data_IF_499597289051
#
_entry.id   IF_499597289051
#
_cell.length_a   1.000
_cell.length_b   1.000
_cell.length_c   1.000
_cell.angle_alpha   90.00
_cell.angle_beta   90.00
_cell.angle_gamma   90.00
#
_symmetry.space_group_name_H-M   'P 1'
#
loop_
_entity.id
_entity.type
_entity.pdbx_description
1 polymer ?
#
# COMPACT_ATOMS: atom_id res chain seq x y z
N UNK A 1 63.80 29.09 -8.84
CA UNK A 1 62.92 28.78 -8.14
C UNK A 1 62.04 27.78 -9.13
N UNK A 2 61.99 26.44 -9.25
CA UNK A 2 61.11 25.96 -10.51
C UNK A 2 59.76 25.21 -9.58
N UNK A 3 58.46 26.03 -10.00
CA UNK A 3 57.29 26.08 -9.67
C UNK A 3 57.15 24.68 -10.18
N UNK A 4 56.77 23.33 -9.89
CA UNK A 4 55.90 22.11 -11.19
C UNK A 4 55.26 21.89 -10.08
N UNK A 5 53.65 22.30 -10.87
CA UNK A 5 52.33 22.15 -10.02
C UNK A 5 51.98 20.72 -11.00
N UNK A 6 52.55 19.47 -10.47
CA UNK A 6 52.15 18.43 -10.82
C UNK A 6 50.44 18.25 -10.28
N UNK A 7 49.71 18.67 -11.58
CA UNK A 7 48.23 18.09 -10.90
C UNK A 7 48.13 16.90 -11.06
N UNK A 8 47.46 16.72 -9.43
CA UNK A 8 46.60 15.66 -9.44
C UNK A 8 45.46 15.45 -10.19
N UNK A 9 45.59 14.55 -11.17
CA UNK A 9 44.47 14.16 -12.14
C UNK A 9 43.52 13.15 -10.93
N UNK A 10 42.39 13.78 -10.37
CA UNK A 10 41.61 13.33 -10.08
C UNK A 10 40.94 12.53 -11.25
N UNK A 11 41.48 11.52 -11.04
CA UNK A 11 40.35 10.09 -12.47
C UNK A 11 38.76 9.92 -11.74
N UNK A 12 37.61 10.69 -12.51
CA UNK A 12 36.68 10.71 -12.27
C UNK A 12 36.10 9.00 -12.92
N UNK A 13 37.18 8.06 -12.88
CA UNK A 13 37.05 6.67 -13.63
C UNK A 13 36.43 5.61 -12.45
N UNK A 14 35.96 6.52 -11.51
CA UNK A 14 35.00 5.82 -10.26
C UNK A 14 33.77 5.46 -10.80
N UNK A 15 33.42 6.76 -11.83
CA UNK A 15 32.12 6.63 -12.12
C UNK A 15 31.56 6.06 -13.79
N UNK A 16 32.73 5.03 -14.31
CA UNK A 16 32.55 4.13 -15.15
C UNK A 16 31.64 2.88 -14.49
N UNK A 17 30.42 3.47 -15.01
CA UNK A 17 29.11 2.63 -14.33
C UNK A 17 28.60 2.26 -16.31
N UNK A 18 29.78 0.88 -16.14
CA UNK A 18 28.78 0.39 -17.34
C UNK A 18 27.28 0.61 -17.17
N UNK A 19 26.76 0.95 -18.59
CA UNK A 19 25.94 1.40 -18.83
C UNK A 19 25.12 -0.02 -19.17
N UNK A 20 24.13 0.19 -18.14
CA UNK A 20 23.50 -1.53 -18.13
C UNK A 20 21.93 -1.11 -19.45
N UNK A 21 22.07 -2.35 -19.83
CA UNK A 21 21.09 -2.35 -21.15
C UNK A 21 20.13 -1.93 -20.70
N UNK A 22 18.77 -1.18 -21.20
CA UNK A 22 17.28 -0.48 -20.92
C UNK A 22 16.77 -1.78 -20.23
N UNK A 23 16.51 -2.86 -20.48
CA UNK A 23 15.59 -4.10 -20.25
C UNK A 23 16.48 -4.16 -18.10
N UNK A 24 17.70 -3.85 -17.96
CA UNK A 24 18.58 -4.33 -16.92
C UNK A 24 18.34 -2.96 -15.59
N UNK A 25 18.07 -1.87 -16.43
CA UNK A 25 18.11 -0.59 -16.51
C UNK A 25 16.29 -0.40 -15.45
N UNK A 26 15.27 -1.32 -16.33
CA UNK A 26 13.96 -1.06 -16.36
C UNK A 26 13.84 -2.34 -14.79
N UNK A 27 14.34 -3.30 -14.45
CA UNK A 27 14.19 -4.58 -13.38
C UNK A 27 14.94 -3.73 -12.52
N UNK A 28 15.57 -3.01 -12.69
CA UNK A 28 16.41 -2.15 -11.50
C UNK A 28 15.79 -1.04 -10.93
N UNK A 29 14.94 -0.51 -11.82
CA UNK A 29 14.04 0.62 -11.08
C UNK A 29 12.59 -0.12 -10.93
N UNK A 30 12.06 -1.18 -11.60
CA UNK A 30 11.23 -1.68 -10.43
C UNK A 30 11.74 -2.17 -9.05
N UNK A 31 12.79 -2.91 -8.92
CA UNK A 31 13.64 -3.04 -7.72
C UNK A 31 13.88 -2.31 -6.89
N UNK A 32 13.77 -1.30 -7.35
CA UNK A 32 14.52 -0.12 -6.10
C UNK A 32 12.89 0.66 -5.37
N UNK A 33 11.79 0.94 -6.28
CA UNK A 33 10.57 1.02 -6.39
C UNK A 33 10.64 0.23 -5.44
N UNK A 34 10.07 -1.27 -5.53
CA UNK A 34 9.83 -2.29 -4.45
C UNK A 34 10.77 -2.27 -3.21
N UNK A 35 11.66 -2.41 -2.68
CA UNK A 35 12.45 -1.81 -1.67
C UNK A 35 11.95 -0.32 -0.74
N UNK A 36 11.85 0.48 -1.83
CA UNK A 36 11.16 2.01 -1.26
C UNK A 36 10.08 1.71 -0.75
N UNK A 37 8.80 0.93 -1.32
CA UNK A 37 7.47 1.02 -1.30
C UNK A 37 7.57 -0.06 0.41
N UNK A 38 8.25 -1.45 0.56
CA UNK A 38 8.66 -2.01 1.71
C UNK A 38 9.04 -1.46 2.73
N UNK A 39 10.38 -0.62 2.45
CA UNK A 39 10.50 0.43 3.77
C UNK A 39 9.65 1.47 3.88
N UNK A 40 8.80 1.81 3.11
CA UNK A 40 7.99 2.83 3.69
C UNK A 40 6.67 2.30 4.45
N UNK A 41 6.45 1.24 3.62
CA UNK A 41 5.10 0.48 4.72
C UNK A 41 5.37 -0.73 5.01
N UNK A 42 6.31 -1.62 5.32
CA UNK A 42 7.10 -2.53 5.72
C UNK A 42 6.45 -2.84 7.33
N UNK A 43 6.50 -1.43 7.96
CA UNK A 43 6.34 -1.67 9.65
C UNK A 43 5.08 -1.81 9.86
N UNK A 44 3.94 -1.04 8.80
CA UNK A 44 2.72 -1.73 9.39
C UNK A 44 2.23 -3.08 9.47
N UNK A 45 3.44 -3.97 8.44
CA UNK A 45 2.90 -5.56 9.15
C UNK A 45 2.82 -5.63 10.38
N UNK A 46 3.50 -4.87 11.36
CA UNK A 46 3.59 -5.53 12.65
C UNK A 46 2.96 -4.84 13.79
N UNK A 47 1.88 -3.96 12.75
CA UNK A 47 0.82 -3.38 14.12
C UNK A 47 -0.40 -3.88 13.74
N UNK A 48 -1.78 -3.45 15.00
CA UNK A 48 -2.82 -4.19 14.78
C UNK A 48 -3.94 -2.73 14.52
N UNK A 49 -4.71 -3.51 14.44
CA UNK A 49 -6.04 -2.52 13.62
C UNK A 49 -5.88 -1.28 14.72
N UNK A 50 -5.82 -0.35 14.17
CA UNK A 50 -6.14 1.26 14.74
C UNK A 50 -7.45 2.29 14.25
N UNK A 51 -7.91 2.90 15.24
CA UNK A 51 -8.82 3.97 14.79
C UNK A 51 -10.29 3.20 14.22
N UNK A 52 -10.18 3.96 13.20
CA UNK A 52 -11.50 3.55 12.53
C UNK A 52 -11.75 1.69 11.54
N UNK A 53 -10.71 1.10 11.75
CA UNK A 53 -11.14 -0.32 11.42
C UNK A 53 -10.73 -1.39 12.81
N UNK A 54 -10.87 -1.11 14.03
CA UNK A 54 -11.68 -1.57 15.04
C UNK A 54 -13.33 -1.04 14.60
N UNK A 55 -13.94 -0.81 14.44
CA UNK A 55 -14.94 -0.29 13.46
C UNK A 55 -15.26 -1.16 12.28
N UNK A 56 -14.44 -0.62 11.10
CA UNK A 56 -15.07 -1.22 9.58
C UNK A 56 -14.92 -2.45 9.66
N UNK A 57 -13.87 -3.08 10.21
CA UNK A 57 -13.11 -4.15 10.64
C UNK A 57 -13.63 -5.26 11.19
N UNK A 58 -12.91 -5.16 12.94
CA UNK A 58 -12.73 -5.90 13.96
C UNK A 58 -13.68 -6.44 14.76
N UNK A 59 -15.11 -4.97 14.64
CA UNK A 59 -16.03 -5.25 15.55
C UNK A 59 -17.48 -5.18 14.06
N UNK A 60 -17.30 -5.03 12.66
CA UNK A 60 -18.45 -5.61 11.71
C UNK A 60 -18.95 -6.77 11.16
N UNK A 61 -20.32 -7.22 11.46
CA UNK A 61 -20.89 -8.27 10.84
C UNK A 61 -21.07 -8.53 10.06
N UNK A 62 -21.25 -7.58 9.27
CA UNK A 62 -21.20 -7.28 7.77
C UNK A 62 -20.25 -8.16 6.94
N UNK A 63 -19.02 -7.91 7.25
CA UNK A 63 -17.22 -8.74 6.52
C UNK A 63 -17.45 -9.96 6.68
N UNK A 64 -18.33 -10.58 8.06
CA UNK A 64 -17.68 -12.40 8.18
C UNK A 64 -18.20 -13.26 7.66
N UNK A 65 -19.41 -13.10 6.69
CA UNK A 65 -19.06 -13.68 5.48
C UNK A 65 -19.52 -13.57 3.92
N UNK A 66 -19.17 -13.89 3.06
CA UNK A 66 -18.92 -13.31 1.42
C UNK A 66 -20.35 -13.18 1.08
N UNK A 67 -21.61 -14.27 1.63
CA UNK A 67 -22.71 -14.00 1.60
C UNK A 67 -23.15 -12.66 1.39
N UNK A 68 -22.75 -11.54 2.63
CA UNK A 68 -23.16 -10.38 2.76
C UNK A 68 -22.92 -9.08 1.36
N UNK A 69 -21.54 -10.12 0.70
CA UNK A 69 -21.27 -9.11 -0.48
C UNK A 69 -21.95 -8.33 -0.83
N UNK A 70 -23.30 -8.65 -1.63
CA UNK A 70 -24.22 -7.90 -2.14
C UNK A 70 -25.11 -7.13 -1.59
N UNK A 71 -24.97 -7.25 -0.09
CA UNK A 71 -25.00 -6.19 0.96
C UNK A 71 -24.53 -4.78 1.06
N UNK A 72 -23.79 -5.29 1.11
CA UNK A 72 -21.96 -4.14 1.16
C UNK A 72 -22.18 -3.28 -0.05
N UNK A 73 -22.85 -3.40 -1.21
CA UNK A 73 -23.12 -2.15 -2.08
C UNK A 73 -24.47 -1.93 -2.04
N UNK A 74 -24.94 -1.65 -0.94
CA UNK A 74 -26.12 -1.44 -0.77
C UNK A 74 -26.20 -0.22 0.58
N UNK A 75 -25.51 -0.67 1.74
CA UNK A 75 -25.27 -0.79 2.26
C UNK A 75 -23.97 1.05 2.86
N UNK A 76 -24.36 1.37 3.75
CA UNK A 76 -23.19 2.46 3.81
C UNK A 76 -21.76 2.09 4.95
N UNK A 77 -20.79 2.91 4.25
CA UNK A 77 -19.35 2.31 4.60
C UNK A 77 -19.47 2.16 6.56
N UNK A 78 -20.05 2.82 7.08
CA UNK A 78 -20.38 2.69 8.52
C UNK A 78 -21.52 1.72 9.04
N UNK A 79 -21.99 1.10 8.12
CA UNK A 79 -23.48 0.52 8.27
C UNK A 79 -23.35 -0.95 9.37
N UNK A 80 -22.12 -1.34 9.83
CA UNK A 80 -21.47 -2.74 10.16
C UNK A 80 -21.78 -2.15 11.99
N UNK A 81 -22.11 -0.89 12.06
CA UNK A 81 -21.47 -0.13 13.44
C UNK A 81 -22.66 0.49 13.76
N UNK A 82 -23.62 1.08 12.74
CA UNK A 82 -24.94 2.10 13.42
C UNK A 82 -25.42 1.23 14.73
N UNK A 83 -25.45 1.79 16.09
CA UNK A 83 -26.07 1.86 17.10
C UNK A 83 -27.31 2.47 16.55
N UNK A 84 -28.79 2.33 16.58
CA UNK A 84 -30.12 2.43 16.58
C UNK A 84 -30.25 3.71 16.80
N UNK A 85 -29.53 4.10 18.54
CA UNK A 85 -29.55 5.44 19.06
C UNK A 85 -28.63 6.52 18.92
N UNK A 86 -27.68 6.18 18.72
CA UNK A 86 -26.43 7.29 17.81
C UNK A 86 -27.08 8.01 16.90
N UNK A 87 -27.77 8.85 16.84
CA UNK A 87 -27.85 10.05 15.84
C UNK A 87 -26.68 11.30 15.73
N UNK A 88 -24.98 10.18 15.81
CA UNK A 88 -24.03 10.72 14.62
C UNK A 88 -24.52 10.84 13.23
N UNK A 89 -24.48 12.14 13.48
CA UNK A 89 -24.83 12.65 11.63
C UNK A 89 -23.69 12.83 11.66
N UNK A 90 -22.53 12.93 12.25
CA UNK A 90 -21.03 13.17 12.17
C UNK A 90 -20.35 12.83 10.91
N UNK A 91 -20.60 11.53 10.48
CA UNK A 91 -20.82 10.97 9.15
C UNK A 91 -21.03 10.92 8.16
N UNK A 92 -21.17 11.79 7.20
CA UNK A 92 -22.11 11.77 6.14
C UNK A 92 -22.15 10.67 5.29
N UNK A 93 -23.27 10.00 4.69
CA UNK A 93 -23.18 8.78 3.71
C UNK A 93 -21.91 8.66 2.88
N UNK A 94 -21.46 7.46 3.34
CA UNK A 94 -19.94 7.13 2.87
C UNK A 94 -20.14 6.12 1.68
N UNK A 95 -19.86 6.16 0.76
CA UNK A 95 -20.64 4.55 -0.28
C UNK A 95 -18.95 4.28 -0.64
N UNK A 96 -18.24 2.77 -0.04
CA UNK A 96 -16.99 2.49 -0.59
C UNK A 96 -17.49 1.04 -0.32
N UNK A 97 -18.36 0.02 -1.44
CA UNK A 97 -18.82 -1.17 -1.01
C UNK A 97 -17.25 -2.32 -1.72
N UNK A 98 -16.69 -1.21 -2.26
CA UNK A 98 -15.41 -1.95 -3.34
C UNK A 98 -14.49 -2.43 -1.87
N UNK A 99 -14.18 -1.37 -1.02
CA UNK A 99 -13.57 -1.12 0.26
C UNK A 99 -13.93 -2.82 1.35
N UNK A 100 -15.24 -2.48 1.75
CA UNK A 100 -15.80 -3.50 2.56
C UNK A 100 -15.72 -4.90 2.22
N UNK A 101 -16.24 -4.78 0.68
CA UNK A 101 -15.89 -6.18 0.25
C UNK A 101 -15.16 -6.52 0.76
N UNK A 102 -13.36 -6.31 -0.23
CA UNK A 102 -12.57 -6.75 0.06
C UNK A 102 -11.89 -6.77 1.37
N UNK A 103 -12.24 -6.13 2.82
CA UNK A 103 -12.26 -6.89 3.71
C UNK A 103 -13.13 -7.73 4.46
N UNK A 104 -14.08 -7.78 3.43
CA UNK A 104 -15.02 -9.87 3.72
C UNK A 104 -14.35 -10.77 2.89
N UNK A 105 -13.55 -10.37 2.34
CA UNK A 105 -12.46 -11.66 1.47
C UNK A 105 -11.39 -11.60 2.36
N UNK A 106 -10.68 -10.82 2.90
CA UNK A 106 -9.28 -10.75 3.87
C UNK A 106 -10.41 -11.43 5.38
N UNK A 107 -11.07 -11.32 5.57
CA UNK A 107 -11.91 -12.04 7.10
C UNK A 107 -12.04 -12.87 6.25
N UNK A 108 -12.59 -14.30 5.32
CA UNK A 108 -12.86 -15.10 5.05
C UNK A 108 -11.44 -15.58 4.67
N UNK A 109 -10.28 -15.37 4.53
CA UNK A 109 -8.81 -15.67 4.19
C UNK A 109 -8.25 -15.86 5.28
N UNK A 110 -8.04 -14.81 6.07
CA UNK A 110 -7.31 -14.78 7.72
C UNK A 110 -7.62 -14.78 9.04
N UNK A 111 -9.05 -14.50 8.84
CA UNK A 111 -10.19 -13.48 9.95
C UNK A 111 -9.62 -12.46 10.53
N UNK A 112 -9.76 -12.20 11.52
CA UNK A 112 -9.01 -10.64 12.24
C UNK A 112 -7.17 -10.87 12.36
N UNK A 113 -6.53 -11.46 11.52
CA UNK A 113 -4.98 -11.01 11.70
C UNK A 113 -4.67 -9.51 11.16
N UNK A 114 -4.34 -9.07 11.79
CA UNK A 114 -4.27 -7.96 10.80
C UNK A 114 -3.17 -7.62 9.91
N UNK A 115 -2.40 -8.35 9.84
CA UNK A 115 -1.02 -8.97 9.41
C UNK A 115 -1.52 -9.23 7.48
N UNK A 116 -2.68 -9.79 7.31
CA UNK A 116 -2.80 -10.34 5.90
C UNK A 116 -3.89 -8.81 5.57
N UNK A 117 -4.55 -8.02 6.37
CA UNK A 117 -5.13 -6.49 5.30
C UNK A 117 -4.06 -5.66 5.46
N UNK A 118 -2.65 -5.82 6.43
CA UNK A 118 -1.20 -4.52 5.88
C UNK A 118 -0.69 -5.46 4.64
N UNK A 119 -0.33 -6.91 5.13
CA UNK A 119 -0.27 -7.38 3.44
C UNK A 119 -0.66 -7.06 2.19
N UNK A 120 -1.95 -7.25 1.92
CA UNK A 120 -2.54 -6.54 0.56
C UNK A 120 -2.45 -5.37 0.76
N UNK A 121 -2.51 -4.41 1.62
CA UNK A 121 -2.02 -3.10 1.23
C UNK A 121 -0.75 -2.46 0.63
N UNK A 122 0.17 -3.47 1.26
CA UNK A 122 1.56 -3.02 0.94
C UNK A 122 1.72 -3.70 -0.72
N UNK A 123 1.24 -4.67 -1.21
CA UNK A 123 1.04 -5.34 -2.63
C UNK A 123 0.59 -4.45 -3.64
N UNK A 124 -1.12 -3.30 -2.89
CA UNK A 124 -1.69 -2.40 -3.42
C UNK A 124 -0.11 -1.64 -4.03
N UNK A 125 -0.13 -1.32 -3.26
CA UNK A 125 1.25 0.13 -3.07
C UNK A 125 2.35 -0.13 -4.36
N UNK A 126 2.86 -1.66 -4.15
CA UNK A 126 3.46 -1.91 -4.93
C UNK A 126 2.91 -1.71 -6.39
N UNK A 127 2.07 -2.49 -6.85
CA UNK A 127 1.49 -2.57 -7.79
C UNK A 127 1.00 -1.44 -8.24
N UNK A 128 0.60 -0.46 -8.03
CA UNK A 128 0.27 1.33 -8.35
C UNK A 128 1.30 1.70 -8.57
N UNK A 129 2.69 1.29 -7.76
CA UNK A 129 4.13 2.27 -7.74
C UNK A 129 4.31 1.93 -9.12
N UNK A 130 4.27 0.77 -9.46
CA UNK A 130 4.66 0.00 -10.62
C UNK A 130 3.89 0.50 -11.63
N UNK A 131 2.78 0.36 -11.67
CA UNK A 131 1.66 1.12 -13.34
C UNK A 131 2.21 2.48 -13.35
N UNK A 132 2.07 3.12 -12.31
CA UNK A 132 2.56 4.86 -12.70
C UNK A 132 3.53 5.12 -13.35
N UNK A 133 4.89 4.70 -12.46
CA UNK A 133 6.66 4.19 -13.20
C UNK A 133 6.25 3.95 -14.58
N UNK A 134 5.71 2.72 -14.95
CA UNK A 134 4.85 2.64 -16.54
C UNK A 134 4.37 3.66 -17.57
N UNK A 135 3.44 3.74 -16.79
CA UNK A 135 2.65 4.76 -17.45
C UNK A 135 3.12 6.97 -17.47
N UNK A 136 4.49 6.79 -16.67
CA UNK A 136 5.16 7.61 -16.77
C UNK A 136 6.65 7.35 -17.72
N UNK A 137 6.70 6.77 -17.58
CA UNK A 137 8.06 6.50 -19.06
C UNK A 137 7.19 6.14 -20.71
N UNK A 138 5.84 5.97 -20.72
CA UNK A 138 5.32 6.20 -21.90
C UNK A 138 4.84 7.83 -22.64
#
# INVERSE_FOLDING_TARGET
MDYNPARVKFSWSIFNSTKLTPRRQTLATFAVLGLLTIFAYGNSLQVGFVFDDSFIIANNPLITHLANIPTLFTADYWEGHRDPREVFTFRGRLYRPLVVSTYAVNYALGGLNPFGYHLVNVILHLAVTWVLYVVAIE
#
